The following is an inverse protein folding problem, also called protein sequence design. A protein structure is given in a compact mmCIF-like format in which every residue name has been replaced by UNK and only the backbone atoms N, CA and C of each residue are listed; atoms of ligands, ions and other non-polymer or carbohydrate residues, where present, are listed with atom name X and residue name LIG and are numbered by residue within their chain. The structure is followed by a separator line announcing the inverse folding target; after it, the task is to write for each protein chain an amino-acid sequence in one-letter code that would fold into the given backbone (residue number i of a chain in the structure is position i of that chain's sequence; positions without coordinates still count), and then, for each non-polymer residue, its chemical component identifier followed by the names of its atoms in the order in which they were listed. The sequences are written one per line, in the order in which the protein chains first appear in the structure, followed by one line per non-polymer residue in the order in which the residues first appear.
data_IF_510301008657
#
_entry.id   IF_510301008657
#
_cell.length_a   1.000
_cell.length_b   1.000
_cell.length_c   1.000
_cell.angle_alpha   90.00
_cell.angle_beta   90.00
_cell.angle_gamma   90.00
#
_symmetry.space_group_name_H-M   'P 1'
#
loop_
_entity.id
_entity.type
_entity.pdbx_description
1 polymer ?
#
# COMPACT_ATOMS: atom_id res chain seq x y z
N UNK A 1 21.09 5.65 -14.16
CA UNK A 1 20.01 5.10 -13.62
C UNK A 1 20.61 4.55 -12.03
N UNK A 2 19.72 4.62 -10.89
CA UNK A 2 19.96 4.24 -9.77
C UNK A 2 18.92 2.73 -10.24
N UNK A 3 19.36 1.51 -10.33
CA UNK A 3 18.52 0.37 -10.64
C UNK A 3 17.89 0.44 -9.54
N UNK A 4 16.50 0.89 -9.81
CA UNK A 4 15.08 1.18 -8.56
C UNK A 4 14.79 -0.34 -8.60
N UNK A 5 14.90 -1.02 -7.80
CA UNK A 5 13.97 -2.13 -7.59
C UNK A 5 13.11 -2.10 -6.14
N UNK A 6 12.18 -3.19 -6.12
CA UNK A 6 11.32 -3.65 -4.88
C UNK A 6 10.82 -4.89 -4.92
N UNK A 7 11.11 -5.27 -3.72
CA UNK A 7 10.91 -6.95 -3.49
C UNK A 7 11.53 -7.82 -4.57
N UNK A 8 12.45 -7.70 -5.29
CA UNK A 8 13.35 -8.50 -6.35
C UNK A 8 12.82 -7.69 -7.45
N UNK A 9 11.95 -7.01 -7.69
CA UNK A 9 11.42 -6.79 -8.98
C UNK A 9 11.78 -5.45 -9.41
N UNK A 10 12.72 -5.36 -11.26
CA UNK A 10 12.52 -4.48 -11.41
C UNK A 10 11.69 -3.17 -11.81
N UNK A 11 12.20 -1.77 -11.42
CA UNK A 11 11.11 -1.13 -11.58
C UNK A 11 11.57 0.18 -12.95
N UNK A 12 10.56 0.36 -13.34
CA UNK A 12 10.70 1.48 -14.48
C UNK A 12 10.97 2.89 -13.63
N UNK A 13 9.95 3.22 -12.82
CA UNK A 13 10.21 4.15 -12.30
C UNK A 13 10.10 4.10 -10.24
N UNK A 14 10.33 4.84 -9.48
CA UNK A 14 10.48 5.08 -8.33
C UNK A 14 8.84 5.16 -7.72
N UNK A 15 7.60 5.40 -8.35
CA UNK A 15 6.65 5.51 -8.09
C UNK A 15 5.62 4.20 -8.29
N UNK A 16 4.80 3.77 -7.14
CA UNK A 16 4.60 2.74 -7.02
C UNK A 16 2.88 2.96 -7.19
N UNK A 17 1.65 2.75 -7.34
CA UNK A 17 0.29 3.08 -7.38
C UNK A 17 0.05 1.76 -6.25
N UNK A 18 -0.77 3.09 -4.80
CA UNK A 18 -1.00 1.88 -3.63
C UNK A 18 -2.20 1.11 -3.98
N UNK A 19 -2.32 0.12 -2.78
CA UNK A 19 -3.74 -0.58 -2.46
C UNK A 19 -5.38 0.59 -2.68
N UNK A 20 -5.99 -0.07 -2.82
CA UNK A 20 -7.21 0.71 -2.51
C UNK A 20 -8.65 0.41 -4.00
N UNK A 21 -9.56 1.13 -3.98
CA UNK A 21 -10.58 0.97 -4.61
C UNK A 21 -10.30 1.15 -6.21
N UNK A 22 -9.58 1.76 -6.28
CA UNK A 22 -8.57 2.30 -7.80
C UNK A 22 -8.02 0.91 -8.18
N UNK A 23 -7.11 0.24 -7.88
CA UNK A 23 -6.55 -1.07 -7.83
C UNK A 23 -7.70 -2.31 -7.98
N UNK A 24 -8.84 -2.14 -7.46
CA UNK A 24 -9.76 -3.47 -7.68
C UNK A 24 -10.41 -4.06 -8.76
N UNK A 25 -9.68 -3.05 -9.80
CA UNK A 25 -10.47 -3.78 -11.20
C UNK A 25 -9.32 -4.18 -12.29
N UNK A 26 -9.10 -5.09 -12.88
CA UNK A 26 -7.59 -5.89 -13.73
C UNK A 26 -7.89 -4.21 -15.20
N UNK A 27 -8.47 -3.86 -15.78
CA UNK A 27 -8.29 -2.54 -16.77
C UNK A 27 -7.66 -1.64 -15.90
N UNK A 28 -7.59 -0.87 -14.60
CA UNK A 28 -7.21 -0.17 -14.14
C UNK A 28 -5.54 -0.08 -14.22
N UNK A 29 -5.18 -1.56 -13.29
CA UNK A 29 -4.23 -2.05 -12.78
C UNK A 29 -3.24 -1.77 -14.05
N UNK A 30 -3.86 -2.38 -15.33
CA UNK A 30 -2.88 -2.25 -16.85
C UNK A 30 -2.69 -1.15 -17.29
N UNK A 31 -3.78 -0.38 -17.14
CA UNK A 31 -3.72 0.87 -17.60
C UNK A 31 -2.66 1.76 -16.75
N UNK A 32 -2.53 1.70 -15.71
CA UNK A 32 -1.56 2.28 -14.61
C UNK A 32 -0.16 1.65 -14.79
N UNK A 33 0.17 0.60 -14.92
CA UNK A 33 1.43 0.14 -15.81
C UNK A 33 1.73 0.82 -17.28
N UNK A 34 0.64 1.05 -18.38
CA UNK A 34 1.03 1.22 -19.40
C UNK A 34 1.21 2.88 -19.30
N UNK A 35 0.58 3.76 -18.31
CA UNK A 35 1.08 4.86 -17.67
C UNK A 35 2.77 5.06 -17.35
N UNK A 36 2.91 4.03 -16.91
CA UNK A 36 4.30 4.17 -16.40
C UNK A 36 4.45 3.85 -14.89
N UNK A 37 3.71 4.05 -14.35
CA UNK A 37 3.90 3.35 -13.23
C UNK A 37 4.91 2.09 -12.73
N UNK A 38 5.77 2.18 -11.92
CA UNK A 38 6.62 0.87 -11.65
C UNK A 38 6.23 -0.35 -11.15
N UNK A 39 5.51 0.25 -10.25
CA UNK A 39 4.35 -1.11 -9.68
C UNK A 39 3.35 -0.92 -9.54
N UNK A 40 1.94 -1.37 -9.17
CA UNK A 40 1.30 -1.74 -8.44
C UNK A 40 0.40 -2.63 -7.79
N UNK A 41 0.17 -2.18 -6.69
CA UNK A 41 -0.53 -2.59 -5.60
C UNK A 41 -1.93 -2.78 -5.73
N UNK A 42 -2.51 -4.24 -5.64
CA UNK A 42 -3.91 -4.55 -5.90
C UNK A 42 -4.49 -4.03 -4.57
N UNK A 43 -6.35 -4.17 -4.76
CA UNK A 43 -7.10 -3.78 -3.67
C UNK A 43 -6.78 -5.19 -2.95
N UNK A 44 -6.97 -5.21 -1.62
CA UNK A 44 -6.45 -5.83 -0.54
C UNK A 44 -7.38 -7.15 -0.78
N UNK A 45 -7.06 -8.26 -1.13
CA UNK A 45 -7.55 -9.70 -1.06
C UNK A 45 -8.22 -10.06 0.29
N UNK A 46 -8.96 -10.89 0.52
CA UNK A 46 -9.88 -11.09 1.73
C UNK A 46 -10.27 -12.38 0.97
N UNK A 47 -10.07 -13.70 2.00
CA UNK A 47 -10.94 -14.72 1.95
C UNK A 47 -12.65 -14.86 2.00
N UNK A 48 -12.86 -13.64 2.99
CA UNK A 48 -14.28 -13.50 3.44
C UNK A 48 -14.87 -11.97 3.47
N UNK A 49 -14.50 -11.16 2.63
CA UNK A 49 -14.48 -10.06 2.77
C UNK A 49 -16.28 -9.55 3.88
N UNK A 50 -15.96 -8.32 4.57
CA UNK A 50 -17.22 -8.36 5.13
C UNK A 50 -18.54 -7.56 4.01
N UNK A 51 -19.28 -8.55 4.44
CA UNK A 51 -20.87 -7.67 3.59
C UNK A 51 -21.29 -6.80 4.19
N UNK A 52 -22.21 -5.96 3.46
CA UNK A 52 -23.25 -4.94 3.78
C UNK A 52 -22.65 -3.45 4.56
N UNK A 53 -21.34 -3.25 4.35
CA UNK A 53 -20.85 -2.48 4.86
C UNK A 53 -21.44 -1.11 3.87
N UNK A 54 -21.74 0.32 4.14
CA UNK A 54 -21.31 1.29 3.55
C UNK A 54 -20.37 2.26 3.65
N UNK A 55 -19.86 1.58 2.55
CA UNK A 55 -18.30 2.15 1.85
C UNK A 55 -18.24 3.50 1.37
N UNK A 56 -17.55 4.18 2.55
CA UNK A 56 -17.94 5.39 1.28
C UNK A 56 -16.13 6.42 1.38
N UNK A 57 -16.20 7.76 0.33
CA UNK A 57 -14.96 8.48 0.40
C UNK A 57 -15.61 10.00 0.67
N UNK A 58 -14.96 10.49 1.81
CA UNK A 58 -15.01 11.98 1.96
C UNK A 58 -13.79 12.83 2.11
N UNK A 59 -14.01 13.81 0.60
CA UNK A 59 -13.34 14.35 0.37
C UNK A 59 -13.02 15.24 1.67
N UNK A 60 -11.73 15.92 2.12
CA UNK A 60 -11.62 16.92 2.86
C UNK A 60 -10.68 17.53 2.17
N UNK A 61 -10.97 19.35 2.76
CA UNK A 61 -9.82 20.22 2.25
C UNK A 61 -7.90 20.37 2.12
N UNK A 62 -8.12 18.50 3.28
CA UNK A 62 -6.67 18.28 3.17
C UNK A 62 -6.63 16.81 3.35
N UNK A 63 -7.01 16.25 2.17
CA UNK A 63 -6.71 14.54 2.06
C UNK A 63 -8.30 14.00 2.30
N UNK A 64 -8.68 12.93 2.90
CA UNK A 64 -9.23 11.92 2.44
C UNK A 64 -9.78 11.20 3.94
N UNK A 65 -11.10 10.62 4.54
CA UNK A 65 -11.34 9.77 4.90
C UNK A 65 -12.07 8.77 4.33
N UNK A 66 -12.25 7.51 4.35
CA UNK A 66 -12.66 6.59 4.08
C UNK A 66 -12.78 5.68 4.86
N UNK A 67 -14.38 5.03 4.87
CA UNK A 67 -14.53 3.68 5.71
C UNK A 67 -14.92 2.39 4.38
N UNK A 68 -13.28 2.24 3.68
CA UNK A 68 -13.49 1.59 2.22
C UNK A 68 -12.80 0.14 3.16
N UNK A 69 -12.98 -1.11 3.16
CA UNK A 69 -12.53 -2.68 3.41
C UNK A 69 -11.76 -3.12 2.36
N UNK A 70 -12.20 -4.20 2.31
CA UNK A 70 -11.44 -5.15 1.19
C UNK A 70 -12.25 -5.12 -0.03
N UNK A 71 -11.30 -6.04 -1.53
CA UNK A 71 -11.82 -6.20 -2.50
C UNK A 71 -13.34 -6.82 -2.18
N UNK A 72 -14.15 -6.88 -2.75
CA UNK A 72 -15.46 -7.38 -2.72
C UNK A 72 -15.39 -8.61 -4.37
N UNK A 73 -14.51 -9.07 -4.36
CA UNK A 73 -14.75 -9.61 -5.57
C UNK A 73 -13.92 -10.93 -5.02
N UNK A 74 -14.53 -12.36 -5.31
CA UNK A 74 -14.10 -13.61 -4.43
C UNK A 74 -12.36 -14.24 -5.09
N UNK A 75 -11.72 -14.54 -3.91
CA UNK A 75 -10.28 -14.63 -4.35
C UNK A 75 -10.41 -15.71 -5.38
N UNK A 76 -11.37 -16.37 -6.19
CA UNK A 76 -11.04 -16.97 -7.64
C UNK A 76 -10.91 -16.07 -8.83
N UNK A 77 -11.61 -15.31 -8.70
CA UNK A 77 -11.15 -14.16 -9.56
C UNK A 77 -10.23 -13.29 -9.43
N UNK A 78 -9.46 -13.10 -8.37
CA UNK A 78 -8.29 -12.02 -8.47
C UNK A 78 -7.00 -13.47 -8.76
N UNK A 79 -7.23 -14.71 -7.98
CA UNK A 79 -6.08 -15.73 -8.74
C UNK A 79 -6.18 -16.21 -9.70
N UNK A 80 -7.11 -15.98 -10.97
CA UNK A 80 -7.16 -15.80 -12.52
C UNK A 80 -6.68 -14.25 -13.15
N UNK A 81 -6.85 -13.50 -12.42
CA UNK A 81 -6.04 -11.94 -12.74
C UNK A 81 -4.65 -11.81 -11.96
N UNK A 82 -4.13 -12.24 -11.45
CA UNK A 82 -3.19 -12.52 -10.90
C UNK A 82 -2.13 -13.53 -11.84
N UNK A 83 -2.58 -14.27 -11.60
CA UNK A 83 -2.11 -15.63 -13.14
C UNK A 83 -2.14 -14.33 -14.47
N UNK A 84 -2.64 -14.13 -15.03
CA UNK A 84 -3.18 -13.15 -16.24
C UNK A 84 -1.97 -12.34 -16.19
N UNK A 85 -1.55 -11.81 -14.67
CA UNK A 85 -0.55 -10.68 -14.99
C UNK A 85 1.03 -11.34 -15.21
N UNK A 86 1.32 -12.22 -13.87
CA UNK A 86 2.19 -13.08 -14.30
C UNK A 86 2.39 -13.28 -15.13
N UNK A 87 1.65 -14.05 -16.50
CA UNK A 87 1.85 -14.80 -18.19
C UNK A 87 2.29 -13.41 -18.46
N UNK A 88 1.99 -11.82 -18.55
CA UNK A 88 2.29 -10.70 -18.83
C UNK A 88 3.71 -10.09 -18.52
N UNK A 89 4.16 -10.87 -17.21
CA UNK A 89 5.36 -10.31 -16.55
C UNK A 89 4.57 -8.91 -16.45
N UNK A 90 3.58 -8.44 -15.56
CA UNK A 90 3.79 -7.47 -14.97
C UNK A 90 3.89 -7.13 -13.83
N UNK A 91 4.44 -6.00 -13.14
CA UNK A 91 5.04 -5.82 -11.70
C UNK A 91 3.38 -5.61 -10.71
N UNK A 92 2.96 -6.23 -10.69
CA UNK A 92 2.04 -6.38 -9.71
C UNK A 92 2.67 -7.19 -8.18
N UNK A 93 2.23 -6.28 -6.89
CA UNK A 93 2.48 -6.64 -5.76
C UNK A 93 0.60 -6.82 -5.31
N UNK A 94 0.54 -8.28 -4.85
CA UNK A 94 -0.67 -8.83 -4.35
C UNK A 94 -0.97 -8.68 -2.98
N UNK A 95 -1.99 -7.52 -2.14
CA UNK A 95 -2.35 -7.18 -1.27
C UNK A 95 -3.58 -8.25 -0.54
N UNK A 96 -2.95 -8.39 0.27
CA UNK A 96 -3.71 -10.00 0.99
C UNK A 96 -3.74 -9.40 2.66
N UNK A 97 -5.25 -9.44 3.61
CA UNK A 97 -5.35 -9.76 4.92
C UNK A 97 -6.35 -11.13 4.67
N UNK A 98 -6.39 -11.24 6.26
CA UNK A 98 -7.75 -12.46 6.80
C UNK A 98 -7.38 -12.51 7.92
N UNK A 99 -8.99 -12.79 8.73
CA UNK A 99 -9.20 -12.74 9.80
C UNK A 99 -8.10 -13.27 10.69
N UNK A 100 -7.28 -14.22 10.23
CA UNK A 100 -6.25 -15.39 11.40
C UNK A 100 -4.65 -15.70 10.39
N UNK A 101 -3.71 -15.39 11.39
CA UNK A 101 -2.53 -15.70 10.63
C UNK A 101 -2.79 -17.32 9.64
N UNK A 102 -3.05 -18.20 9.92
CA UNK A 102 -3.66 -19.33 9.48
C UNK A 102 -4.06 -19.12 7.78
N UNK A 103 -5.41 -18.39 7.87
CA UNK A 103 -5.81 -18.18 6.79
C UNK A 103 -5.22 -17.27 5.69
N UNK A 104 -4.32 -15.97 6.54
CA UNK A 104 -3.96 -15.21 5.59
C UNK A 104 -2.40 -16.39 5.05
N UNK A 105 -2.11 -16.91 5.35
CA UNK A 105 -1.01 -18.13 5.17
C UNK A 105 -1.33 -19.09 3.96
N UNK A 106 -2.49 -20.04 4.19
CA UNK A 106 -3.07 -20.42 3.12
C UNK A 106 -3.37 -19.33 1.98
N UNK A 107 -4.39 -18.38 2.11
CA UNK A 107 -4.29 -17.37 0.91
C UNK A 107 -2.92 -16.89 -0.03
N UNK A 108 -2.21 -16.46 0.58
CA UNK A 108 -0.87 -16.73 0.11
C UNK A 108 -0.31 -17.41 -0.95
N UNK A 109 -0.32 -18.82 0.32
CA UNK A 109 0.19 -20.18 -0.72
C UNK A 109 -0.55 -19.99 -1.95
N UNK A 110 -2.19 -19.58 -1.95
CA UNK A 110 -2.91 -19.67 -3.35
C UNK A 110 -2.24 -18.84 -4.17
N UNK A 111 -1.87 -17.61 -4.04
CA UNK A 111 -1.73 -16.46 -4.64
C UNK A 111 -0.06 -16.93 -5.30
N UNK A 112 0.71 -17.32 -4.38
CA UNK A 112 1.82 -17.52 -5.04
C UNK A 112 1.51 -18.93 -6.23
N UNK A 113 0.77 -20.12 -6.11
CA UNK A 113 0.49 -20.99 -7.08
C UNK A 113 -0.10 -19.97 -8.67
N UNK A 114 -0.06 -18.95 -8.38
CA UNK A 114 0.04 -17.65 -10.03
C UNK A 114 0.93 -17.29 -10.56
N UNK A 115 1.91 -17.32 -10.23
CA UNK A 115 3.08 -16.48 -11.06
C UNK A 115 3.63 -15.35 -9.81
N UNK A 116 2.48 -14.68 -9.22
CA UNK A 116 2.78 -13.64 -8.96
C UNK A 116 4.14 -13.28 -7.97
N UNK A 117 4.58 -12.30 -8.21
CA UNK A 117 5.93 -12.16 -7.85
C UNK A 117 5.93 -11.36 -6.27
N UNK A 118 4.84 -11.02 -5.93
CA UNK A 118 5.31 -10.17 -4.30
C UNK A 118 3.99 -10.13 -3.60
N UNK A 119 4.21 -10.21 -2.58
CA UNK A 119 3.14 -10.05 -1.84
C UNK A 119 3.28 -8.49 -0.97
N UNK A 120 1.80 -7.91 -0.54
CA UNK A 120 1.77 -6.54 0.61
C UNK A 120 0.68 -7.23 1.52
N UNK A 121 1.48 -7.55 2.87
CA UNK A 121 0.63 -7.96 4.28
C UNK A 121 -0.17 -6.99 4.92
N UNK A 122 -1.25 -6.35 4.81
CA UNK A 122 -2.15 -5.46 5.27
C UNK A 122 -2.50 -6.54 7.01
N UNK A 123 -1.85 -6.14 8.00
CA UNK A 123 -2.36 -6.72 9.24
C UNK A 123 -3.16 -6.51 10.28
N UNK A 124 -3.93 -5.00 9.79
CA UNK A 124 -5.37 -4.76 10.70
C UNK A 124 -5.89 -3.64 9.60
N UNK A 125 -7.72 -3.56 9.88
CA UNK A 125 -8.13 -2.56 8.92
C UNK A 125 -9.12 -1.53 9.93
N UNK A 126 -8.69 -0.23 10.08
CA UNK A 126 -9.34 0.33 10.89
C UNK A 126 -10.95 0.57 10.15
N UNK A 127 -11.47 0.53 9.16
CA UNK A 127 -12.66 0.17 8.68
C UNK A 127 -13.22 -1.06 9.17
N UNK A 128 -13.25 -1.73 10.13
CA UNK A 128 -14.00 -2.56 10.83
C UNK A 128 -14.61 -2.46 11.57
N UNK A 129 -15.60 -2.75 11.73
CA UNK A 129 -16.44 -2.63 13.14
C UNK A 129 -15.53 -2.99 14.34
N UNK A 130 -15.25 -4.05 14.74
CA UNK A 130 -13.91 -4.07 15.66
C UNK A 130 -12.76 -3.54 15.53
N UNK A 131 -12.01 -2.66 14.05
CA UNK A 131 -11.39 -2.10 13.58
C UNK A 131 -10.13 -1.25 14.56
N UNK A 132 -10.63 -1.30 15.97
CA UNK A 132 -9.41 -1.18 16.72
C UNK A 132 -8.46 -2.06 17.61
N UNK A 133 -8.59 -3.45 16.59
CA UNK A 133 -7.60 -4.16 16.47
C UNK A 133 -6.14 -3.68 16.42
N UNK A 134 -5.34 -3.51 17.31
CA UNK A 134 -4.52 -3.03 18.27
C UNK A 134 -3.18 -3.88 16.80
N UNK A 135 -2.39 -3.17 15.76
CA UNK A 135 -1.29 -3.79 15.47
C UNK A 135 -0.27 -3.92 16.28
N UNK A 136 -0.26 -4.76 17.14
CA UNK A 136 0.70 -4.61 18.37
C UNK A 136 1.54 -5.42 17.67
N UNK A 137 2.87 -5.41 17.91
CA UNK A 137 4.33 -6.26 17.72
C UNK A 137 4.05 -7.76 18.19
N UNK A 138 3.51 -8.51 18.43
CA UNK A 138 3.11 -9.63 18.95
C UNK A 138 2.20 -10.17 17.52
N UNK A 139 0.93 -9.36 17.19
CA UNK A 139 0.17 -9.48 16.30
C UNK A 139 0.88 -9.71 14.53
N UNK A 140 1.86 -8.45 14.40
CA UNK A 140 2.57 -8.27 13.37
C UNK A 140 3.51 -9.66 13.07
N UNK A 141 4.05 -9.91 14.22
CA UNK A 141 4.74 -11.46 13.85
C UNK A 141 4.10 -12.49 13.96
N UNK A 142 2.90 -12.56 14.59
CA UNK A 142 2.07 -13.93 13.91
C UNK A 142 2.11 -14.11 12.74
N UNK A 143 1.40 -13.26 11.99
CA UNK A 143 0.44 -12.99 10.67
C UNK A 143 1.90 -13.08 9.91
N UNK A 144 3.26 -12.12 9.48
CA UNK A 144 4.48 -12.29 9.13
C UNK A 144 5.30 -13.20 8.92
N UNK A 145 5.26 -13.87 10.22
CA UNK A 145 5.93 -15.42 10.09
C UNK A 145 4.65 -16.65 10.08
N UNK A 146 3.67 -16.72 10.27
CA UNK A 146 2.95 -17.28 9.39
C UNK A 146 2.79 -17.89 8.43
N UNK A 147 2.39 -16.60 7.21
CA UNK A 147 2.52 -16.48 5.67
C UNK A 147 4.25 -16.65 5.37
N UNK A 148 5.00 -16.10 5.99
CA UNK A 148 6.75 -16.72 5.58
C UNK A 148 6.79 -18.46 5.69
N UNK A 149 6.16 -18.94 6.51
CA UNK A 149 6.13 -20.42 6.67
C UNK A 149 5.50 -21.10 5.23
N UNK A 150 4.25 -20.41 4.40
CA UNK A 150 3.81 -20.63 3.73
C UNK A 150 4.15 -20.20 2.07
N UNK A 151 5.09 -19.39 2.08
CA UNK A 151 5.63 -18.38 0.81
C UNK A 151 6.87 -18.13 0.61
N UNK A 152 7.53 -18.87 -0.25
CA UNK A 152 8.75 -18.25 -0.60
C UNK A 152 8.91 -16.87 -1.27
N UNK A 153 7.46 -15.66 -1.60
CA UNK A 153 7.77 -15.08 -2.38
C UNK A 153 8.17 -13.67 -1.29
N UNK A 154 8.54 -12.73 -2.19
CA UNK A 154 9.15 -11.31 -1.12
C UNK A 154 7.70 -11.08 -0.53
N UNK A 155 7.62 -10.79 0.66
CA UNK A 155 6.78 -9.89 1.06
C UNK A 155 7.03 -8.64 1.75
N UNK A 156 6.16 -7.42 2.20
CA UNK A 156 6.44 -6.32 2.79
C UNK A 156 4.54 -6.58 3.23
N UNK A 157 5.49 -6.23 4.65
CA UNK A 157 4.42 -5.84 5.72
C UNK A 157 3.68 -4.17 5.76
N UNK A 158 2.45 -4.02 5.62
CA UNK A 158 1.70 -2.76 5.75
C UNK A 158 1.51 -2.22 6.68
N UNK A 159 2.44 -1.04 7.59
CA UNK A 159 2.23 -0.55 8.69
C UNK A 159 1.98 0.44 8.84
N UNK A 160 0.71 0.89 9.88
CA UNK A 160 0.15 2.92 10.02
C UNK A 160 1.50 3.60 10.80
N UNK A 161 1.89 4.80 10.36
CA UNK A 161 2.72 5.49 11.30
C UNK A 161 1.82 6.13 12.86
N UNK A 162 2.41 5.86 13.53
CA UNK A 162 2.10 5.57 15.41
C UNK A 162 2.90 5.57 15.94
N UNK A 163 2.92 5.81 17.61
CA UNK A 163 2.79 4.56 18.81
C UNK A 163 3.57 3.38 18.69
N UNK A 164 4.65 2.84 19.17
CA UNK A 164 5.11 1.56 18.65
C UNK A 164 5.41 1.10 17.55
N UNK A 165 5.56 2.01 16.56
CA UNK A 165 5.81 1.69 15.54
C UNK A 165 7.59 0.59 14.93
N UNK A 166 8.26 1.22 15.63
CA UNK A 166 9.68 0.63 15.93
C UNK A 166 9.05 -0.97 16.12
N UNK A 167 8.65 -0.88 17.18
CA UNK A 167 8.67 -2.36 17.64
C UNK A 167 7.79 -3.25 16.54
N UNK A 168 6.61 -2.61 15.98
CA UNK A 168 6.46 -3.56 15.23
C UNK A 168 6.86 -3.70 13.43
N UNK A 169 7.78 -2.86 13.05
CA UNK A 169 8.69 -3.03 12.25
C UNK A 169 9.70 -4.41 12.74
N UNK A 170 10.27 -4.11 14.11
CA UNK A 170 11.36 -5.13 14.23
C UNK A 170 10.27 -6.77 14.33
N UNK A 171 9.15 -6.62 14.47
CA UNK A 171 8.22 -7.55 14.91
C UNK A 171 8.04 -8.25 13.47
N UNK A 172 7.98 -7.29 12.38
CA UNK A 172 7.63 -7.97 10.59
C UNK A 172 9.33 -8.26 10.41
N UNK A 173 10.14 -7.82 10.49
CA UNK A 173 12.04 -8.38 10.29
C UNK A 173 11.72 -9.91 10.66
N UNK A 174 11.50 -10.28 12.13
CA UNK A 174 11.39 -11.35 12.97
C UNK A 174 10.99 -12.02 12.27
N UNK A 175 9.39 -11.77 12.07
CA UNK A 175 8.13 -12.47 11.13
C UNK A 175 8.97 -12.86 9.92
N UNK A 176 9.93 -12.56 8.95
CA UNK A 176 10.28 -12.98 7.79
C UNK A 176 9.77 -11.87 6.59
N UNK A 177 9.62 -10.27 6.85
CA UNK A 177 9.21 -9.85 5.62
C UNK A 177 10.66 -9.30 5.21
N UNK A 178 10.36 -8.78 3.66
CA UNK A 178 11.35 -8.34 3.15
C UNK A 178 11.52 -6.87 2.66
N UNK A 179 10.14 -6.45 2.81
CA UNK A 179 10.13 -5.14 3.08
C UNK A 179 8.97 -4.55 4.15
N UNK A 180 8.81 -3.32 3.99
CA UNK A 180 8.20 -2.37 4.87
C UNK A 180 7.80 -1.64 4.58
N UNK A 181 6.25 -1.25 3.88
CA UNK A 181 5.30 -0.47 3.44
C UNK A 181 4.90 1.04 4.33
N UNK A 182 5.02 1.92 4.63
CA UNK A 182 4.61 3.32 5.63
C UNK A 182 4.34 4.30 4.75
N UNK A 183 3.23 4.59 5.02
CA UNK A 183 2.32 4.20 6.18
C UNK A 183 0.90 3.40 5.57
N UNK A 184 0.00 2.88 6.18
CA UNK A 184 -1.26 2.71 5.93
C UNK A 184 -1.68 4.18 6.51
N UNK A 185 -3.36 4.25 6.33
CA UNK A 185 -4.13 5.15 6.85
C UNK A 185 -4.45 5.36 8.67
N UNK A 186 -4.65 6.71 8.65
CA UNK A 186 -4.04 6.79 10.40
C UNK A 186 -6.01 7.00 11.27
N UNK A 187 -6.36 6.74 12.25
CA UNK A 187 -7.82 6.90 12.76
C UNK A 187 -7.87 8.51 12.31
N UNK A 188 -8.76 9.20 11.77
CA UNK A 188 -9.04 10.07 11.52
C UNK A 188 -11.14 10.50 11.80
N UNK A 189 -11.47 11.80 11.99
CA UNK A 189 -12.92 12.01 11.70
C UNK A 189 -12.86 13.58 11.28
N UNK A 190 -14.18 13.64 10.62
CA UNK A 190 -14.60 15.27 10.45
C UNK A 190 -16.20 15.39 11.35
N UNK A 191 -16.57 16.49 11.59
CA UNK A 191 -17.63 17.21 11.92
C UNK A 191 -18.26 17.56 10.82
N UNK A 192 -19.67 17.12 10.79
CA UNK A 192 -21.14 17.74 9.95
C UNK A 192 -20.65 19.26 10.03
N UNK A 193 -20.91 20.06 9.21
CA UNK A 193 -21.13 21.66 9.68
C UNK A 193 -22.96 21.69 9.89
N UNK A 194 -24.03 21.00 9.26
CA UNK A 194 -25.09 20.79 9.26
C UNK A 194 -25.62 20.37 10.57
N UNK A 195 -25.13 18.91 10.75
CA UNK A 195 -25.87 17.91 12.14
C UNK A 195 -25.25 18.16 13.38
N UNK A 196 -23.98 18.40 13.26
CA UNK A 196 -22.89 18.42 14.43
C UNK A 196 -22.05 17.17 14.67
N UNK A 197 -22.68 15.93 14.12
CA UNK A 197 -22.73 15.09 14.13
C UNK A 197 -20.85 14.15 13.23
N UNK A 198 -20.71 13.04 13.69
CA UNK A 198 -19.44 12.70 12.78
C UNK A 198 -19.71 12.61 11.29
N UNK A 199 -19.06 12.86 10.20
CA UNK A 199 -19.28 12.62 8.90
C UNK A 199 -18.73 10.78 8.70
N UNK A 200 -19.27 10.44 8.15
CA UNK A 200 -19.14 8.58 8.15
C UNK A 200 -19.87 7.68 9.02
N UNK A 201 -20.23 9.02 10.17
CA UNK A 201 -21.04 8.06 11.39
C UNK A 201 -19.79 7.66 12.31
N UNK A 202 -18.29 8.12 12.18
CA UNK A 202 -17.57 7.49 12.52
C UNK A 202 -15.96 7.77 12.70
N UNK A 203 -14.67 7.43 12.85
CA UNK A 203 -13.70 7.30 12.77
C UNK A 203 -13.40 6.09 11.98
N UNK A 204 -12.60 6.84 10.75
CA UNK A 204 -12.03 5.91 9.95
C UNK A 204 -10.68 6.11 9.18
N UNK A 205 -10.07 5.58 8.18
CA UNK A 205 -8.82 6.05 7.67
C UNK A 205 -8.72 7.07 7.03
N UNK A 206 -8.06 8.06 7.97
CA UNK A 206 -7.14 9.58 7.13
C UNK A 206 -6.41 8.73 6.02
N UNK A 207 -6.07 9.71 4.91
CA UNK A 207 -5.02 9.86 3.75
C UNK A 207 -4.76 11.07 3.39
N UNK A 208 -3.91 11.44 2.82
CA UNK A 208 -3.71 12.48 1.93
C UNK A 208 -2.39 13.37 2.13
N UNK A 209 -1.97 14.72 2.09
CA UNK A 209 -1.30 15.51 2.21
C UNK A 209 -0.49 16.07 3.62
N UNK A 210 -1.83 15.56 4.39
CA UNK A 210 -1.63 15.57 6.39
C UNK A 210 -0.34 14.49 6.36
N UNK A 211 -0.78 13.23 6.31
CA UNK A 211 0.43 12.03 6.65
C UNK A 211 1.59 12.54 6.38
N UNK A 212 2.10 13.19 4.76
CA UNK A 212 3.41 12.70 4.64
C UNK A 212 4.79 13.58 5.47
N UNK A 213 4.55 14.53 6.40
CA UNK A 213 5.45 14.77 7.24
C UNK A 213 5.50 13.82 8.39
N UNK A 214 4.57 12.85 8.90
CA UNK A 214 4.65 12.23 9.87
C UNK A 214 5.53 10.65 9.09
N UNK A 215 4.75 10.29 7.82
CA UNK A 215 5.68 9.05 7.12
C UNK A 215 7.18 9.73 7.26
N UNK A 216 7.31 10.97 6.21
CA UNK A 216 8.96 11.01 6.12
C UNK A 216 9.76 11.07 7.16
N UNK A 217 9.05 12.01 9.06
CA UNK A 217 9.75 11.58 10.09
C UNK A 217 10.08 10.66 10.31
N UNK A 218 9.21 9.38 10.09
CA UNK A 218 8.86 7.47 10.82
C UNK A 218 9.96 7.20 9.82
N UNK A 219 10.16 6.96 8.42
CA UNK A 219 11.06 6.77 7.46
C UNK A 219 12.78 7.16 8.00
N UNK A 220 12.91 8.25 7.87
CA UNK A 220 14.04 8.95 8.37
C UNK A 220 14.63 8.32 9.93
N UNK A 221 13.74 8.59 10.74
CA UNK A 221 13.69 7.34 12.60
C UNK A 221 14.16 6.40 11.75
N UNK A 222 13.49 5.72 11.60
CA UNK A 222 13.91 3.88 11.12
C UNK A 222 15.14 3.99 10.73
N UNK A 223 15.58 4.49 9.38
CA UNK A 223 16.83 4.72 9.06
C UNK A 223 18.34 4.79 10.18
N UNK A 224 18.16 6.15 10.80
CA UNK A 224 18.92 6.39 11.83
C UNK A 224 18.88 5.65 13.03
N UNK A 225 18.33 4.38 13.01
CA UNK A 225 18.22 3.44 14.02
C UNK A 225 18.11 1.51 13.69
N UNK A 226 19.01 2.31 12.52
CA UNK A 226 19.36 1.15 11.36
C UNK A 226 18.51 -0.18 10.91
N UNK A 227 17.39 0.25 10.89
CA UNK A 227 16.18 -0.33 9.78
C UNK A 227 16.89 -0.31 8.22
N UNK A 228 17.64 -1.18 8.11
CA UNK A 228 18.23 -1.82 6.45
C UNK A 228 16.88 -1.97 5.69
N UNK A 229 16.31 -2.66 5.93
CA UNK A 229 15.13 -3.40 5.19
C UNK A 229 14.80 -2.16 3.93
N UNK A 230 14.37 -2.89 2.84
CA UNK A 230 13.66 -1.64 1.98
C UNK A 230 12.18 -0.93 2.52
N UNK A 231 12.21 0.30 2.18
CA UNK A 231 10.93 1.27 2.97
C UNK A 231 9.94 1.36 1.54
N UNK A 232 8.39 1.01 1.08
CA UNK A 232 7.93 1.45 0.41
C UNK A 232 7.25 2.94 1.02
N UNK A 233 7.80 4.20 0.85
CA UNK A 233 6.96 5.44 1.79
C UNK A 233 5.65 5.55 0.78
N UNK A 234 4.17 5.73 1.59
CA UNK A 234 3.49 6.20 1.20
C UNK A 234 2.53 6.83 2.07
N UNK A 235 2.08 8.16 1.86
CA UNK A 235 1.50 9.29 2.64
C UNK A 235 1.14 10.27 1.67
N UNK A 236 0.36 10.76 1.12
CA UNK A 236 0.80 12.17 0.84
C UNK A 236 1.54 12.41 -0.96
N UNK A 237 1.60 11.69 -1.09
CA UNK A 237 2.56 12.11 -2.62
C UNK A 237 1.06 12.44 -3.39
N UNK A 238 1.70 13.57 -4.07
CA UNK A 238 0.54 14.38 -4.78
C UNK A 238 1.58 15.00 -5.91
N UNK A 239 3.55 15.00 -5.82
CA UNK A 239 3.78 15.75 -6.83
C UNK A 239 5.32 14.22 -6.51
N UNK A 240 5.91 14.91 -7.87
CA UNK A 240 7.44 14.20 -8.29
C UNK A 240 8.58 14.70 -7.13
N UNK A 241 7.97 16.42 -6.22
CA UNK A 241 9.18 16.44 -5.27
C UNK A 241 8.69 15.39 -4.24
N UNK A 242 7.45 15.36 -3.94
CA UNK A 242 7.11 14.36 -2.68
C UNK A 242 7.85 13.23 -3.11
N UNK A 243 7.87 12.85 -3.92
CA UNK A 243 8.65 11.09 -4.58
C UNK A 243 9.95 11.45 -4.13
N UNK A 244 10.67 12.32 -4.63
CA UNK A 244 12.05 12.63 -4.38
C UNK A 244 12.11 13.24 -2.89
N UNK A 245 11.17 13.59 -1.84
CA UNK A 245 11.17 13.93 -0.61
C UNK A 245 11.27 11.93 0.07
N UNK A 246 11.09 11.35 -0.30
CA UNK A 246 10.72 10.35 0.19
C UNK A 246 11.87 8.78 -0.01
N UNK A 247 12.41 9.41 -0.95
CA UNK A 247 13.49 9.13 -1.36
C UNK A 247 14.74 9.60 -0.70
N UNK A 248 14.90 10.87 -0.15
CA UNK A 248 15.77 11.45 0.51
C UNK A 248 15.86 10.95 1.58
N UNK A 249 14.77 10.73 2.10
CA UNK A 249 14.68 10.58 3.93
C UNK A 249 15.02 8.86 3.76
N UNK A 250 14.80 7.75 2.82
CA UNK A 250 15.63 6.67 2.79
C UNK A 250 14.84 5.70 2.11
N UNK A 251 13.23 6.23 1.76
CA UNK A 251 12.65 5.41 0.65
C UNK A 251 12.92 4.58 0.12
N UNK A 252 12.75 3.56 -0.61
CA UNK A 252 13.54 2.84 -1.84
C UNK A 252 12.29 3.52 -3.16
N UNK A 253 11.25 3.51 -2.71
CA UNK A 253 10.11 4.11 -3.90
C UNK A 253 9.03 4.74 -2.92
N UNK A 254 8.27 5.45 -3.74
CA UNK A 254 6.84 5.88 -3.29
C UNK A 254 5.82 5.44 -3.37
N UNK A 255 4.55 5.16 -2.93
CA UNK A 255 3.73 4.84 -3.07
C UNK A 255 2.69 5.64 -3.05
N UNK A 256 2.02 5.96 -4.40
CA UNK A 256 0.71 7.11 -4.61
C UNK A 256 -0.36 6.85 -4.82
N UNK A 257 -1.68 7.40 -4.10
CA UNK A 257 -3.05 6.90 -4.25
C UNK A 257 -4.14 7.89 -3.86
N UNK A 258 -3.92 8.58 -2.55
CA UNK A 258 -4.86 9.63 -2.46
C UNK A 258 -5.16 10.82 -3.47
N UNK A 259 -3.88 10.98 -4.09
CA UNK A 259 -4.26 12.07 -5.70
C UNK A 259 -4.75 11.89 -6.83
N UNK A 260 -4.54 10.23 -6.82
CA UNK A 260 -5.27 9.74 -7.84
C UNK A 260 -6.57 9.68 -7.90
N UNK A 261 -7.54 9.85 -7.14
CA UNK A 261 -8.76 9.94 -6.81
C UNK A 261 -9.15 11.06 -7.82
N UNK A 262 -8.77 12.21 -8.15
CA UNK A 262 -9.22 13.41 -8.99
C UNK A 262 -9.28 12.64 -9.94
N UNK A 263 -8.24 12.65 -10.94
CA UNK A 263 -7.65 12.20 -12.17
C UNK A 263 -6.86 11.37 -12.34
N UNK A 264 -7.14 10.14 -12.34
CA UNK A 264 -6.44 9.16 -12.15
C UNK A 264 -4.99 8.99 -12.97
N UNK A 265 -5.29 8.60 -14.18
CA UNK A 265 -4.00 8.68 -15.49
C UNK A 265 -3.47 10.02 -15.27
N UNK A 266 -3.67 10.97 -15.62
CA UNK A 266 -2.92 12.21 -16.11
C UNK A 266 -2.06 12.71 -14.60
N UNK A 267 -2.71 12.77 -13.80
CA UNK A 267 -2.09 12.78 -12.00
C UNK A 267 -1.03 12.14 -12.09
N UNK A 268 -1.50 10.77 -12.54
CA UNK A 268 0.22 9.89 -12.23
C UNK A 268 1.11 10.09 -13.38
N UNK A 269 0.97 10.81 -14.62
CA UNK A 269 1.55 10.58 -15.91
C UNK A 269 2.32 11.69 -15.47
N UNK A 270 1.69 13.16 -14.71
CA UNK A 270 2.22 14.35 -14.26
C UNK A 270 3.42 14.09 -13.45
N UNK A 271 3.56 13.25 -11.80
CA UNK A 271 3.43 12.86 -10.94
C UNK A 271 5.34 12.06 -11.47
N UNK A 272 5.21 11.37 -12.13
CA UNK A 272 5.78 10.63 -13.21
C UNK A 272 6.94 11.42 -13.75
N UNK A 273 6.82 12.41 -15.02
CA UNK A 273 7.26 13.52 -15.31
C UNK A 273 8.16 14.23 -14.34
N UNK A 274 7.45 15.16 -13.51
CA UNK A 274 7.83 16.06 -12.52
C UNK A 274 9.16 15.10 -11.77
N UNK A 275 8.99 13.32 -11.44
CA UNK A 275 9.83 13.14 -10.82
C UNK A 275 11.18 12.54 -11.81
N UNK A 276 10.80 12.23 -13.33
CA UNK A 276 12.08 11.97 -13.84
C UNK A 276 12.99 13.05 -14.00
N UNK A 277 12.19 14.13 -13.78
CA UNK A 277 12.86 15.58 -14.35
C UNK A 277 13.74 16.34 -12.91
N UNK A 278 13.10 15.86 -11.57
CA UNK A 278 14.05 15.91 -10.45
C UNK A 278 14.88 14.81 -10.42
N UNK A 279 15.34 13.97 -10.77
CA UNK A 279 16.34 12.64 -10.91
C UNK A 279 16.98 12.42 -11.70
N UNK A 280 16.69 14.00 -12.51
CA UNK A 280 18.00 14.29 -13.61
C UNK A 280 17.92 13.15 -14.96
N UNK A 281 16.82 12.39 -14.51
CA UNK A 281 16.50 11.17 -16.46
C UNK A 281 16.32 12.09 -17.53
N UNK A 282 16.97 11.75 -18.60
CA UNK A 282 16.58 12.12 -20.14
C UNK A 282 14.94 11.71 -20.00
N UNK A 283 14.05 13.06 -20.62
CA UNK A 283 12.79 12.87 -21.72
C UNK A 283 13.10 11.96 -22.66
N UNK A 284 12.28 10.61 -22.79
CA UNK A 284 12.32 10.09 -24.07
C UNK A 284 13.16 8.77 -23.66
N UNK A 285 13.26 7.94 -22.49
CA UNK A 285 14.22 6.79 -22.40
C UNK A 285 12.63 5.90 -22.53
N UNK A 286 12.95 5.28 -23.68
CA UNK A 286 11.56 3.93 -23.80
C UNK A 286 11.70 3.43 -22.60
N UNK A 287 10.29 2.99 -22.06
CA UNK A 287 9.89 2.12 -20.71
C UNK A 287 9.65 0.74 -20.75
#
# INVERSE_FOLDING_TARGET
MRDTSILGMPLTAPVVVGSGLLTDQERNIRRLLEKGAGAVVTKTIHPNPPQGLDERILRLPVGMLNSTTYSKRPVSHWLRVLRSFAEDRLPVIASLHADSPDELAALARDVETTGCRALELGISCLNEEDGLEDDNPDRVYAYTSATRSRTGLPLSVKLAVGEGLQDRVRAAIAGGADAITLSDTIPGAAVSPETGDLELNGVYGYSGPGLKPLVLAATWQLRKRGITLPIMGVGGVNSGRDVADYLSVGANVAQVYTALHTDMYDTLERILGETRELLGEPQGAPL
#
